data_IF_979572478004
#
_entry.id   IF_979572478004
#
_cell.length_a   1.000
_cell.length_b   1.000
_cell.length_c   1.000
_cell.angle_alpha   90.00
_cell.angle_beta   90.00
_cell.angle_gamma   90.00
#
_symmetry.space_group_name_H-M   'P 1'
#
loop_
_entity.id
_entity.type
_entity.pdbx_description
1 polymer ?
#
# COMPACT_ATOMS: atom_id res chain seq x y z
N UNK A 1 18.04 -23.22 22.64
CA UNK A 1 17.42 -21.43 22.85
C UNK A 1 17.67 -20.75 21.85
N UNK A 2 17.49 -20.95 20.94
CA UNK A 2 18.25 -19.60 20.18
C UNK A 2 17.53 -18.41 20.35
N UNK A 3 18.21 -17.68 21.02
CA UNK A 3 17.97 -15.97 21.11
C UNK A 3 18.85 -15.12 20.51
N UNK A 4 19.67 -16.11 19.35
CA UNK A 4 20.53 -15.17 18.55
C UNK A 4 20.14 -14.59 17.05
N UNK A 5 18.72 -14.74 16.28
CA UNK A 5 18.67 -14.14 15.34
C UNK A 5 18.71 -12.88 15.29
N UNK A 6 17.41 -12.32 16.41
CA UNK A 6 17.07 -10.88 15.92
C UNK A 6 15.90 -11.12 17.60
N UNK A 7 16.70 -9.76 18.58
CA UNK A 7 15.93 -9.61 19.43
C UNK A 7 14.88 -9.09 19.51
N UNK A 8 13.55 -9.81 20.54
CA UNK A 8 12.19 -9.07 20.14
C UNK A 8 12.35 -7.45 20.13
N UNK A 9 13.13 -7.12 21.02
CA UNK A 9 13.17 -5.67 20.84
C UNK A 9 13.74 -4.62 19.97
N UNK A 10 14.64 -5.41 18.77
CA UNK A 10 14.84 -5.06 17.50
C UNK A 10 13.42 -4.74 16.83
N UNK A 11 12.82 -5.72 16.60
CA UNK A 11 11.46 -6.04 16.26
C UNK A 11 10.89 -4.62 16.25
N UNK A 12 10.70 -4.11 17.53
CA UNK A 12 9.79 -2.97 18.45
C UNK A 12 10.55 -1.56 18.44
N UNK A 13 12.09 -1.98 18.19
CA UNK A 13 12.80 -0.80 17.82
C UNK A 13 12.49 -0.17 16.27
N UNK A 14 12.60 -1.32 15.21
CA UNK A 14 11.64 -0.87 13.95
C UNK A 14 10.41 -0.40 13.91
N UNK A 15 9.65 -0.65 14.56
CA UNK A 15 7.93 -0.33 15.00
C UNK A 15 7.68 1.16 15.21
N UNK A 16 8.97 1.30 16.49
CA UNK A 16 8.85 2.53 17.18
C UNK A 16 9.65 3.63 15.76
N UNK A 17 10.48 3.46 15.60
CA UNK A 17 11.36 4.29 14.32
C UNK A 17 10.30 4.64 13.27
N UNK A 18 9.71 3.81 12.98
CA UNK A 18 8.99 3.70 12.16
C UNK A 18 8.12 4.82 12.50
N UNK A 19 7.06 5.03 13.30
CA UNK A 19 5.89 5.83 13.47
C UNK A 19 6.74 7.16 13.84
N UNK A 20 7.77 6.94 14.58
CA UNK A 20 8.55 8.60 14.21
C UNK A 20 9.11 9.10 13.24
N UNK A 21 8.85 8.30 12.22
CA UNK A 21 9.04 8.95 10.49
C UNK A 21 7.94 9.00 9.78
N UNK A 22 7.17 8.09 9.99
CA UNK A 22 5.64 8.45 9.36
C UNK A 22 4.93 9.68 9.56
N UNK A 23 4.92 9.83 11.19
CA UNK A 23 4.09 10.62 11.24
C UNK A 23 4.45 12.37 10.62
N UNK A 24 5.55 12.72 11.25
CA UNK A 24 6.05 13.70 10.31
C UNK A 24 5.92 13.91 8.75
N UNK A 25 6.16 12.36 8.43
CA UNK A 25 6.12 12.75 6.63
C UNK A 25 4.61 12.64 6.33
N UNK A 26 3.85 12.28 7.31
CA UNK A 26 2.34 12.66 7.10
C UNK A 26 1.60 14.05 7.32
N UNK A 27 2.43 14.87 8.48
CA UNK A 27 2.16 16.48 8.61
C UNK A 27 3.06 16.80 7.18
N UNK A 28 4.35 16.94 6.97
CA UNK A 28 4.81 17.49 5.74
C UNK A 28 3.79 17.48 4.80
N UNK A 29 3.22 16.13 4.34
CA UNK A 29 2.34 16.04 3.36
C UNK A 29 1.24 16.83 3.36
N UNK A 30 0.57 16.48 4.47
CA UNK A 30 -1.07 17.70 5.06
C UNK A 30 -0.70 18.46 5.30
N UNK A 31 0.44 19.14 5.49
CA UNK A 31 0.68 20.63 5.60
C UNK A 31 0.60 21.31 4.04
N UNK A 32 2.06 20.54 3.09
CA UNK A 32 1.99 20.95 1.98
C UNK A 32 0.60 21.20 1.03
N UNK A 33 -0.38 19.70 1.45
CA UNK A 33 -1.58 19.78 0.76
C UNK A 33 -2.48 20.99 0.89
N UNK A 34 -2.72 21.20 2.35
CA UNK A 34 -3.50 22.69 2.84
C UNK A 34 -3.00 24.09 2.13
N UNK A 35 -1.74 24.25 1.98
CA UNK A 35 -1.02 25.78 1.07
C UNK A 35 -1.41 25.94 0.02
N UNK A 36 -2.26 24.83 -0.93
CA UNK A 36 -3.02 24.91 -2.33
C UNK A 36 -4.44 24.97 -2.99
N UNK A 37 -4.41 25.90 -3.51
CA UNK A 37 -6.03 26.10 -3.95
C UNK A 37 -6.87 24.94 -4.61
N UNK A 38 -8.01 24.58 -4.23
CA UNK A 38 -9.21 23.59 -4.53
C UNK A 38 -8.77 23.82 -5.83
N UNK A 39 -8.83 22.46 -6.69
CA UNK A 39 -9.02 22.24 -7.83
C UNK A 39 -10.47 22.88 -8.61
N UNK A 40 -10.49 23.50 -9.52
CA UNK A 40 -12.49 24.53 -9.91
C UNK A 40 -11.73 23.44 -11.19
N UNK A 41 -12.90 22.70 -11.59
CA UNK A 41 -13.15 22.20 -12.82
C UNK A 41 -13.19 23.23 -13.72
N UNK A 42 -12.72 23.29 -15.15
CA UNK A 42 -12.68 24.30 -16.37
C UNK A 42 -13.89 23.87 -17.07
N UNK A 43 -15.35 24.48 -16.59
CA UNK A 43 -16.36 24.72 -17.86
C UNK A 43 -15.84 25.15 -19.22
N UNK A 44 -16.15 24.51 -20.34
CA UNK A 44 -15.69 24.31 -21.56
C UNK A 44 -14.95 25.59 -22.32
N UNK A 45 -13.85 24.82 -23.71
CA UNK A 45 -14.00 24.88 -24.78
C UNK A 45 -13.52 26.30 -25.40
N UNK A 46 -12.12 26.19 -25.32
CA UNK A 46 -12.06 25.82 -27.26
C UNK A 46 -10.24 25.90 -27.66
N UNK A 47 -9.84 24.61 -28.65
CA UNK A 47 -8.33 24.28 -28.73
C UNK A 47 -7.81 24.83 -29.01
N UNK A 48 -6.32 24.24 -28.22
CA UNK A 48 -5.22 23.92 -28.81
C UNK A 48 -4.28 24.86 -29.52
N UNK A 49 -3.12 25.58 -28.44
CA UNK A 49 -1.80 24.95 -28.64
C UNK A 49 -0.80 24.89 -27.24
N UNK A 50 -1.77 25.12 -26.32
CA UNK A 50 -1.03 25.05 -24.61
C UNK A 50 -0.97 23.75 -24.48
N UNK A 51 -0.85 22.65 -24.66
CA UNK A 51 -1.46 21.12 -24.32
C UNK A 51 -0.10 20.47 -23.94
N UNK A 52 1.19 20.68 -24.08
CA UNK A 52 2.78 20.58 -23.49
C UNK A 52 2.81 21.25 -21.96
N UNK A 53 2.54 22.56 -22.05
CA UNK A 53 2.73 23.16 -20.86
C UNK A 53 1.99 23.00 -19.81
N UNK A 54 0.65 22.67 -19.90
CA UNK A 54 -0.55 21.96 -19.63
C UNK A 54 0.06 20.68 -19.35
N UNK A 55 0.14 19.82 -19.89
CA UNK A 55 0.45 18.63 -19.47
C UNK A 55 1.77 18.62 -18.54
N UNK A 56 2.58 19.19 -18.47
CA UNK A 56 3.82 19.63 -17.78
C UNK A 56 3.50 20.37 -16.91
N UNK A 57 2.35 20.77 -16.45
CA UNK A 57 2.04 21.80 -15.31
C UNK A 57 2.12 21.20 -14.44
N UNK A 58 2.50 22.36 -13.22
CA UNK A 58 3.14 21.83 -11.88
C UNK A 58 1.90 20.73 -10.92
N UNK A 59 0.77 21.01 -11.48
CA UNK A 59 -0.53 20.11 -10.98
C UNK A 59 -0.19 18.84 -11.18
N UNK A 60 0.03 18.14 -12.38
CA UNK A 60 0.38 16.72 -12.81
C UNK A 60 1.96 16.31 -11.76
N UNK A 61 2.72 16.91 -11.65
CA UNK A 61 3.70 16.81 -11.22
C UNK A 61 3.31 16.43 -9.26
N UNK A 62 2.57 17.16 -8.97
CA UNK A 62 1.77 17.30 -7.56
C UNK A 62 0.85 16.08 -7.10
N UNK A 63 0.08 15.68 -8.24
CA UNK A 63 -0.47 14.47 -7.87
C UNK A 63 0.38 13.04 -8.10
N UNK A 64 0.81 12.91 -9.20
CA UNK A 64 2.00 11.81 -9.56
C UNK A 64 3.15 11.82 -8.11
N UNK A 65 3.30 12.51 -7.48
CA UNK A 65 4.87 12.82 -6.46
C UNK A 65 4.02 12.61 -4.89
N UNK A 66 2.57 13.38 -4.86
CA UNK A 66 2.25 12.54 -3.91
C UNK A 66 1.48 10.98 -3.81
N UNK A 67 0.97 10.69 -4.83
CA UNK A 67 0.63 9.17 -5.01
C UNK A 67 1.88 8.05 -4.65
N UNK A 68 3.19 8.63 -5.21
CA UNK A 68 4.11 8.15 -5.45
C UNK A 68 5.24 7.79 -4.05
N UNK A 69 4.56 9.28 -3.12
CA UNK A 69 5.28 9.43 -1.80
C UNK A 69 4.18 8.21 -1.13
N UNK A 70 2.98 8.26 -0.93
CA UNK A 70 2.04 7.13 -0.63
C UNK A 70 1.99 5.75 -0.73
N UNK A 71 2.67 5.46 -2.13
CA UNK A 71 3.05 4.36 -2.86
C UNK A 71 4.70 3.71 -1.82
N UNK A 72 5.01 4.64 -1.64
CA UNK A 72 6.59 4.53 -1.18
C UNK A 72 6.16 3.76 0.60
N UNK A 73 5.52 4.78 1.47
CA UNK A 73 5.25 4.43 3.01
C UNK A 73 4.09 3.31 2.49
N UNK A 74 3.79 2.73 1.63
CA UNK A 74 2.60 1.83 1.70
C UNK A 74 3.08 0.68 1.78
N UNK A 75 4.35 0.53 0.77
CA UNK A 75 5.37 -1.08 0.67
C UNK A 75 6.44 -1.02 2.02
N UNK A 76 6.61 0.01 2.54
CA UNK A 76 7.72 -0.03 3.84
C UNK A 76 6.35 -1.06 5.15
N UNK A 77 5.44 -0.70 5.15
CA UNK A 77 4.24 -0.79 6.08
C UNK A 77 3.88 -2.26 5.73
N UNK A 78 3.47 -2.44 4.37
CA UNK A 78 2.96 -3.85 3.73
C UNK A 78 4.41 -4.65 4.51
N UNK A 79 6.02 -4.24 4.16
CA UNK A 79 7.26 -5.19 4.32
C UNK A 79 7.19 -5.37 5.66
N UNK A 80 6.94 -4.58 6.73
CA UNK A 80 7.02 -4.40 8.06
C UNK A 80 5.94 -5.35 9.08
N UNK A 81 4.75 -5.27 8.36
CA UNK A 81 3.40 -5.97 8.86
C UNK A 81 3.78 -7.51 8.89
N UNK A 82 4.36 -7.86 7.72
CA UNK A 82 4.66 -9.37 7.14
C UNK A 82 5.78 -9.85 7.79
N UNK A 83 7.23 -8.78 7.88
CA UNK A 83 8.27 -9.43 8.70
C UNK A 83 7.53 -9.97 10.42
N UNK A 84 6.61 -9.03 10.81
CA UNK A 84 6.47 -8.71 12.25
C UNK A 84 5.68 -10.75 12.23
N UNK A 85 4.39 -11.04 11.31
CA UNK A 85 3.48 -12.01 11.43
C UNK A 85 4.34 -12.81 11.33
N UNK A 86 5.45 -12.81 10.24
CA UNK A 86 6.20 -14.16 9.72
C UNK A 86 7.23 -14.71 11.45
N UNK A 87 7.75 -13.20 11.51
CA UNK A 87 8.33 -13.74 13.37
C UNK A 87 7.46 -14.92 14.11
N UNK A 88 6.09 -13.52 14.49
CA UNK A 88 5.38 -14.36 15.78
C UNK A 88 4.63 -16.20 14.91
N UNK A 89 5.01 -16.49 14.04
CA UNK A 89 4.48 -17.50 13.26
C UNK A 89 6.07 -18.38 13.55
N UNK A 90 6.82 -17.99 13.28
CA UNK A 90 8.11 -19.18 13.82
C UNK A 90 8.21 -19.13 15.22
N UNK A 91 8.16 -18.34 16.14
CA UNK A 91 7.67 -18.39 17.39
C UNK A 91 6.56 -19.06 17.82
N UNK A 92 5.52 -19.71 16.99
CA UNK A 92 4.59 -20.76 17.37
C UNK A 92 5.16 -22.09 16.95
N UNK A 93 6.03 -21.99 16.28
CA UNK A 93 6.34 -23.31 15.59
C UNK A 93 5.91 -23.98 14.64
N UNK A 94 4.98 -22.51 13.60
CA UNK A 94 4.20 -22.74 12.33
C UNK A 94 5.31 -22.37 10.87
N UNK A 95 5.32 -23.48 10.69
CA UNK A 95 6.30 -23.51 8.87
C UNK A 95 5.43 -23.06 7.92
N UNK A 96 4.09 -23.16 7.83
CA UNK A 96 3.62 -22.80 6.62
C UNK A 96 3.27 -21.10 6.53
N UNK A 97 4.51 -20.68 6.21
CA UNK A 97 4.57 -19.00 6.43
C UNK A 97 4.41 -18.62 4.49
N UNK A 98 4.14 -19.22 3.64
CA UNK A 98 4.47 -18.80 2.17
C UNK A 98 3.02 -18.03 1.83
N UNK A 99 1.63 -18.83 1.84
CA UNK A 99 0.59 -18.81 1.60
C UNK A 99 -0.01 -17.30 2.69
N UNK A 100 0.63 -17.41 3.98
CA UNK A 100 -0.44 -16.90 4.84
C UNK A 100 0.46 -15.06 4.79
N UNK A 101 1.91 -15.19 4.42
CA UNK A 101 2.53 -13.52 4.21
C UNK A 101 1.99 -12.97 2.92
N UNK A 102 1.49 -14.21 2.02
CA UNK A 102 1.05 -13.20 0.79
C UNK A 102 -0.31 -12.82 1.06
N UNK A 103 -1.42 -13.79 2.12
CA UNK A 103 -2.64 -13.14 1.91
C UNK A 103 -2.80 -11.67 2.90
N UNK A 104 -1.95 -11.92 4.17
CA UNK A 104 -2.02 -10.72 4.88
C UNK A 104 -1.34 -9.55 4.64
N UNK A 105 -0.45 -9.36 4.08
CA UNK A 105 -0.11 -7.49 2.93
C UNK A 105 -1.28 -8.12 1.93
N UNK A 106 -1.74 -8.79 1.25
CA UNK A 106 -2.48 -8.52 -0.33
C UNK A 106 -3.93 -8.12 0.85
N UNK A 107 -4.63 -8.48 1.82
CA UNK A 107 -6.11 -7.83 2.19
C UNK A 107 -6.45 -6.67 2.14
N UNK A 108 -5.38 -5.72 2.24
CA UNK A 108 -5.47 -4.41 1.68
C UNK A 108 -6.11 -4.47 0.05
N UNK A 109 -6.62 -5.09 -0.59
CA UNK A 109 -6.48 -4.91 -1.89
C UNK A 109 -8.99 -5.73 -1.80
N UNK A 110 -8.84 -6.40 -0.70
CA UNK A 110 -10.32 -6.93 -0.24
C UNK A 110 -10.48 -6.02 0.41
N UNK A 111 -10.03 -4.79 1.16
CA UNK A 111 -11.01 -4.00 1.64
C UNK A 111 -11.15 -2.83 0.70
N UNK A 112 -10.83 -2.45 -0.23
CA UNK A 112 -10.87 -1.55 -1.56
C UNK A 112 -11.63 -1.99 -2.01
N UNK A 113 -11.88 -3.20 -2.50
CA UNK A 113 -12.84 -4.30 -2.89
C UNK A 113 -14.60 -4.03 -2.44
N UNK A 114 -14.54 -4.31 -0.67
CA UNK A 114 -15.69 -4.01 -0.33
C UNK A 114 -16.24 -2.40 0.07
N UNK A 115 -15.05 -1.90 -0.15
CA UNK A 115 -15.69 -0.21 -0.10
C UNK A 115 -16.18 -0.16 -1.23
N UNK A 116 -16.24 -0.47 -2.37
CA UNK A 116 -16.39 -0.44 -4.07
C UNK A 116 -18.43 -0.66 -3.79
N UNK A 117 -18.22 -1.99 -2.92
CA UNK A 117 -19.56 -2.73 -2.99
C UNK A 117 -20.32 -1.56 -1.99
N UNK A 118 -19.77 -1.06 -1.14
CA UNK A 118 -20.16 -0.39 -0.13
C UNK A 118 -20.60 0.71 -0.66
N UNK A 119 -19.95 1.40 -1.51
CA UNK A 119 -20.45 2.73 -2.27
C UNK A 119 -21.22 2.64 -3.52
N UNK A 120 -21.33 0.90 -3.82
CA UNK A 120 -22.38 1.27 -4.78
C UNK A 120 -23.99 0.94 -4.06
N UNK A 121 -23.90 0.29 -2.80
CA UNK A 121 -25.11 0.24 -2.39
C UNK A 121 -25.72 1.16 -0.94
N UNK A 122 -24.78 2.66 -0.96
CA UNK A 122 -24.88 3.92 -0.45
C UNK A 122 -25.32 5.18 -1.06
N UNK A 123 -24.83 4.95 -2.21
CA UNK A 123 -24.42 6.25 -3.24
C UNK A 123 -24.99 6.56 -4.59
N UNK A 124 -24.73 5.24 -4.90
CA UNK A 124 -25.04 4.88 -7.13
C UNK A 124 -26.66 4.77 -6.75
N UNK A 125 -27.15 5.61 -7.45
CA UNK A 125 -28.59 5.66 -8.18
C UNK A 125 -28.07 5.17 -9.32
N UNK A 126 -27.41 4.00 -9.82
CA UNK A 126 -26.73 3.59 -11.64
C UNK A 126 -28.31 2.55 -11.51
N UNK A 127 -29.18 2.75 -12.58
CA UNK A 127 -30.42 2.00 -13.39
C UNK A 127 -30.21 1.00 -13.92
N UNK A 128 -29.09 0.77 -14.59
CA UNK A 128 -28.70 0.30 -16.01
C UNK A 128 -27.41 -0.72 -15.66
N UNK A 129 -28.10 -1.84 -16.30
CA UNK A 129 -27.03 -3.20 -16.06
C UNK A 129 -25.51 -3.11 -16.33
N UNK A 130 -25.74 -2.50 -17.64
CA UNK A 130 -24.36 -2.04 -18.06
C UNK A 130 -23.38 -1.64 -17.35
N UNK A 131 -23.69 -0.08 -17.05
CA UNK A 131 -22.72 0.53 -15.94
C UNK A 131 -22.27 -0.15 -14.99
N UNK A 132 -23.62 -0.54 -14.51
CA UNK A 132 -22.93 -1.77 -12.97
C UNK A 132 -21.85 -2.57 -13.17
N UNK A 133 -22.13 -3.50 -14.15
CA UNK A 133 -21.22 -4.59 -14.81
C UNK A 133 -20.03 -4.02 -14.99
N UNK A 134 -19.95 -2.64 -15.78
CA UNK A 134 -18.89 -1.93 -16.02
C UNK A 134 -17.38 -1.37 -14.97
N UNK A 135 -18.56 -0.77 -13.90
CA UNK A 135 -18.20 -0.40 -12.79
C UNK A 135 -17.42 -1.34 -11.78
N UNK A 136 -18.24 -2.47 -11.45
CA UNK A 136 -18.05 -4.28 -10.87
C UNK A 136 -16.77 -4.52 -11.57
N UNK A 137 -16.48 -4.53 -12.91
CA UNK A 137 -15.61 -5.16 -12.98
C UNK A 137 -13.95 -4.40 -13.33
N UNK A 138 -14.31 -3.18 -13.39
CA UNK A 138 -13.47 -2.13 -13.43
C UNK A 138 -12.61 -2.14 -11.81
N UNK A 139 -13.52 -2.45 -11.02
CA UNK A 139 -12.97 -1.84 -9.41
C UNK A 139 -12.57 -3.34 -8.79
N UNK A 140 -13.23 -4.48 -9.33
CA UNK A 140 -12.52 -5.92 -9.58
C UNK A 140 -10.96 -6.18 -9.65
N UNK A 141 -10.72 -5.89 -10.92
CA UNK A 141 -9.50 -6.15 -11.80
C UNK A 141 -8.81 -4.72 -10.62
N UNK A 142 -8.91 -3.47 -10.58
CA UNK A 142 -7.98 -2.76 -10.19
C UNK A 142 -7.35 -3.48 -8.52
N UNK A 143 -8.72 -3.76 -7.62
CA UNK A 143 -8.61 -4.37 -6.36
C UNK A 143 -7.57 -5.72 -6.06
N UNK A 144 -8.51 -6.67 -7.27
CA UNK A 144 -7.12 -7.41 -7.83
C UNK A 144 -5.31 -7.18 -8.26
N UNK A 145 -5.08 -6.25 -9.58
CA UNK A 145 -3.97 -5.84 -9.19
C UNK A 145 -3.37 -5.41 -7.65
N UNK A 146 -3.75 -4.34 -7.43
CA UNK A 146 -3.40 -3.76 -5.36
C UNK A 146 -3.31 -5.18 -4.57
N UNK A 147 -4.00 -5.96 -4.85
CA UNK A 147 -4.03 -7.30 -3.99
C UNK A 147 -2.75 -8.38 -4.07
N UNK A 148 -2.47 -8.40 -5.97
CA UNK A 148 -1.38 -9.16 -6.24
C UNK A 148 0.09 -8.30 -5.75
N UNK A 149 -0.31 -6.92 -6.40
CA UNK A 149 1.07 -5.89 -5.61
C UNK A 149 1.70 -6.03 -4.13
N UNK A 150 0.26 -5.86 -3.56
CA UNK A 150 1.01 -5.51 -1.70
C UNK A 150 1.27 -7.35 -1.37
N UNK A 151 0.40 -8.31 -1.98
CA UNK A 151 0.76 -9.72 -1.49
C UNK A 151 2.33 -9.87 -2.04
N UNK A 152 2.42 -9.51 -3.34
CA UNK A 152 4.30 -9.81 -3.95
C UNK A 152 5.71 -9.29 -2.95
N UNK A 153 5.04 -8.09 -2.86
CA UNK A 153 6.25 -7.28 -1.96
C UNK A 153 6.11 -7.83 -0.53
N UNK A 154 5.00 -8.27 0.38
CA UNK A 154 5.09 -8.76 1.12
C UNK A 154 5.93 -10.31 1.68
N UNK A 155 5.22 -11.33 0.64
CA UNK A 155 5.76 -12.50 -0.13
C UNK A 155 7.47 -12.59 0.14
N UNK A 156 8.32 -11.36 -1.09
CA UNK A 156 9.18 -11.35 -1.18
C UNK A 156 9.93 -10.42 0.61
N UNK A 157 9.48 -9.52 1.28
CA UNK A 157 10.09 -9.48 2.18
C UNK A 157 10.11 -10.19 3.53
N UNK A 158 9.23 -11.60 3.72
CA UNK A 158 9.25 -12.37 4.60
C UNK A 158 10.26 -13.55 3.84
N UNK A 159 10.43 -13.60 2.59
CA UNK A 159 11.19 -14.66 2.06
C UNK A 159 12.99 -14.28 2.29
N UNK A 160 13.30 -12.74 1.79
CA UNK A 160 14.68 -12.07 2.21
C UNK A 160 14.75 -11.99 4.30
N UNK A 161 14.13 -12.01 4.84
CA UNK A 161 13.86 -12.07 6.32
C UNK A 161 14.55 -13.38 6.61
N UNK A 162 13.28 -14.23 6.39
CA UNK A 162 14.08 -15.67 6.51
C UNK A 162 15.29 -16.57 6.46
N UNK A 163 15.66 -16.06 5.32
CA UNK A 163 17.01 -16.40 4.80
C UNK A 163 18.03 -15.64 5.02
N UNK A 164 17.57 -14.33 5.87
CA UNK A 164 18.97 -13.95 6.68
C UNK A 164 19.32 -14.79 8.02
N UNK A 165 17.93 -15.20 8.78
CA UNK A 165 17.75 -15.56 9.91
C UNK A 165 18.49 -17.46 9.66
N UNK A 166 18.19 -17.58 8.87
CA UNK A 166 19.25 -19.26 8.12
C UNK A 166 20.71 -19.21 7.73
N UNK A 167 20.92 -17.95 7.34
CA UNK A 167 22.30 -17.48 6.67
C UNK A 167 23.10 -17.22 7.85
N UNK A 168 22.33 -16.54 9.36
CA UNK A 168 23.28 -15.91 10.42
C UNK A 168 23.20 -17.27 11.37
N UNK A 169 22.31 -18.12 10.93
CA UNK A 169 22.62 -19.97 11.74
C UNK A 169 23.43 -20.72 11.36
N UNK A 170 24.93 -19.99 10.79
CA UNK A 170 25.71 -20.94 10.46
C UNK A 170 26.94 -21.61 11.85
N UNK A 171 26.63 -23.01 11.86
CA UNK A 171 27.10 -23.70 13.23
C UNK A 171 28.62 -23.15 13.32
N UNK A 172 28.68 -22.61 14.96
CA UNK A 172 29.44 -23.18 15.58
C UNK A 172 29.49 -24.74 16.03
#
# INVERSE_FOLDING_TARGET
KSSGAVPATTLLAIIGLWFLISVPLCFIGSFFGFRKPKIEHPVRTNQIPCLWEVIWGNKVYYLFGFAALVFVILTITCSEVTILLCYFHLCAEDYHWSWRAFLTSGASGLYIFIYSIMYFATRLQITSLTSTVIYFGWSGVMSLMFFVLTGTIGYFACLAFIRRIFMSIKVD
#
